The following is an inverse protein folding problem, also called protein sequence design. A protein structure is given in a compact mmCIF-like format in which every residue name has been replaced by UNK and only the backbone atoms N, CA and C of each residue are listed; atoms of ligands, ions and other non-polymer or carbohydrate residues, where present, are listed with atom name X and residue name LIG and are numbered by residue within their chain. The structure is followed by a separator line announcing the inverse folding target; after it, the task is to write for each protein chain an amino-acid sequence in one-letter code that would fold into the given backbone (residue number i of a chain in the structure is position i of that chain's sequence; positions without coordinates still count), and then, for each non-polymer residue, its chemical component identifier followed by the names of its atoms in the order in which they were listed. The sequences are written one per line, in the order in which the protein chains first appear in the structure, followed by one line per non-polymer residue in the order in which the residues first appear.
data_IF_250340505243
#
_entry.id   IF_250340505243
#
_cell.length_a   1.000
_cell.length_b   1.000
_cell.length_c   1.000
_cell.angle_alpha   90.00
_cell.angle_beta   90.00
_cell.angle_gamma   90.00
#
_symmetry.space_group_name_H-M   'P 1'
#
loop_
_entity.id
_entity.type
_entity.pdbx_description
1 polymer ?
#
# COMPACT_ATOMS: atom_id res chain seq x y z
N UNK A 1 -2.55 3.49 -19.20
CA UNK A 1 -2.21 3.56 -18.12
C UNK A 1 -3.46 2.99 -16.77
N UNK A 2 -4.56 3.00 -17.25
CA UNK A 2 -5.78 3.08 -16.32
C UNK A 2 -5.67 1.75 -15.74
N UNK A 3 -5.22 1.22 -16.06
CA UNK A 3 -5.15 -0.77 -15.67
C UNK A 3 -3.86 -0.46 -14.29
N UNK A 4 -2.91 -0.13 -14.17
CA UNK A 4 -2.17 0.09 -13.24
C UNK A 4 -2.96 0.44 -11.95
N UNK A 5 -3.35 1.54 -11.82
CA UNK A 5 -4.44 2.30 -10.98
C UNK A 5 -5.60 1.85 -10.63
N UNK A 6 -6.02 0.92 -11.97
CA UNK A 6 -6.92 -0.11 -11.26
C UNK A 6 -6.76 -1.39 -10.40
N UNK A 7 -5.42 -2.12 -10.98
CA UNK A 7 -4.63 -2.94 -10.52
C UNK A 7 -4.10 -2.58 -8.95
N UNK A 8 -3.54 -1.60 -8.90
CA UNK A 8 -3.24 -1.33 -7.57
C UNK A 8 -4.50 -0.81 -6.49
N UNK A 9 -5.39 -0.19 -7.27
CA UNK A 9 -6.82 -0.09 -6.19
C UNK A 9 -7.44 -1.35 -5.44
N UNK A 10 -7.32 -2.25 -6.51
CA UNK A 10 -8.04 -3.34 -6.68
C UNK A 10 -7.14 -4.41 -5.35
N UNK A 11 -5.70 -4.33 -5.77
CA UNK A 11 -4.94 -5.22 -4.40
C UNK A 11 -5.12 -4.13 -3.23
N UNK A 12 -5.48 -3.03 -3.21
CA UNK A 12 -5.10 -2.41 -1.75
C UNK A 12 -6.69 -2.61 -0.92
N UNK A 13 -7.62 -2.57 -2.17
CA UNK A 13 -9.31 -3.36 -1.59
C UNK A 13 -9.26 -4.57 -0.79
N UNK A 14 -8.44 -5.16 -1.99
CA UNK A 14 -8.14 -6.80 -1.63
C UNK A 14 -7.28 -7.07 0.11
N UNK A 15 -6.57 -6.59 -0.07
CA UNK A 15 -5.58 -6.68 0.69
C UNK A 15 -5.64 -5.89 2.15
N UNK A 16 -6.68 -4.60 2.22
CA UNK A 16 -7.54 -4.23 3.09
C UNK A 16 -8.83 -5.24 4.14
N UNK A 17 -9.14 -5.77 2.88
CA UNK A 17 -10.58 -6.64 3.38
C UNK A 17 -9.54 -7.81 3.72
N UNK A 18 -9.03 -8.72 3.25
CA UNK A 18 -8.12 -9.64 3.98
C UNK A 18 -7.36 -9.11 5.60
N UNK A 19 -6.86 -7.82 5.60
CA UNK A 19 -6.40 -7.70 6.73
C UNK A 19 -7.73 -7.16 7.61
N UNK A 20 -8.84 -7.10 7.18
CA UNK A 20 -10.11 -7.25 8.33
C UNK A 20 -10.40 -7.66 8.43
N UNK A 21 -10.67 -9.16 7.69
CA UNK A 21 -11.40 -10.16 8.10
C UNK A 21 -10.28 -11.15 8.84
N UNK A 22 -9.36 -11.30 8.45
CA UNK A 22 -8.57 -12.03 8.86
C UNK A 22 -6.89 -11.94 9.34
N UNK A 23 -7.28 -10.97 10.30
CA UNK A 23 -6.01 -10.06 11.36
C UNK A 23 -5.28 -10.91 11.67
N UNK A 24 -5.47 -12.47 12.60
CA UNK A 24 -4.83 -13.25 13.20
C UNK A 24 -4.49 -13.76 12.14
N UNK A 25 -4.37 -14.47 11.22
CA UNK A 25 -4.04 -15.27 9.82
C UNK A 25 -2.84 -14.12 9.24
N UNK A 26 -3.18 -12.96 9.48
CA UNK A 26 -2.19 -12.12 8.58
C UNK A 26 -1.23 -11.97 9.40
N UNK A 27 -1.08 -11.63 10.39
CA UNK A 27 -0.34 -11.41 12.06
C UNK A 27 0.51 -12.64 11.74
N UNK A 28 0.00 -13.73 11.96
CA UNK A 28 0.85 -15.09 12.40
C UNK A 28 1.24 -15.45 11.06
N UNK A 29 1.15 -15.14 9.47
CA UNK A 29 1.65 -15.90 9.06
C UNK A 29 2.38 -15.07 7.98
N UNK A 30 1.68 -14.00 7.41
CA UNK A 30 2.74 -12.49 6.43
C UNK A 30 3.74 -12.07 7.05
N UNK A 31 2.96 -11.24 8.22
CA UNK A 31 3.96 -10.39 9.34
C UNK A 31 5.30 -11.04 9.96
N UNK A 32 4.82 -12.30 11.04
CA UNK A 32 6.01 -13.30 11.24
C UNK A 32 7.12 -13.47 10.27
N UNK A 33 6.08 -13.76 9.16
CA UNK A 33 7.49 -14.43 7.61
C UNK A 33 8.58 -13.09 7.78
N UNK A 34 7.48 -12.17 7.41
CA UNK A 34 8.31 -10.89 7.16
C UNK A 34 9.49 -10.42 7.95
N UNK A 35 9.08 -10.97 9.26
CA UNK A 35 10.12 -10.91 10.29
C UNK A 35 11.28 -11.42 10.27
N UNK A 36 11.70 -12.81 8.84
CA UNK A 36 12.44 -13.46 8.81
C UNK A 36 13.20 -13.11 7.49
N UNK A 37 12.65 -12.58 6.84
CA UNK A 37 13.34 -11.34 5.44
C UNK A 37 14.21 -10.31 6.20
N UNK A 38 14.89 -10.08 5.28
CA UNK A 38 15.73 -8.56 5.65
C UNK A 38 15.15 -7.88 5.07
N UNK A 39 15.41 -6.94 5.97
CA UNK A 39 14.27 -5.09 5.83
C UNK A 39 14.60 -5.09 3.93
N UNK A 40 16.20 -4.57 3.93
CA UNK A 40 16.71 -4.53 2.52
C UNK A 40 16.01 -5.09 1.33
N UNK A 41 15.92 -6.16 1.62
CA UNK A 41 15.26 -7.30 0.58
C UNK A 41 14.00 -6.67 0.12
N UNK A 42 13.32 -6.22 1.16
CA UNK A 42 11.48 -5.85 0.96
C UNK A 42 11.71 -4.57 0.63
N UNK A 43 12.64 -3.49 0.21
CA UNK A 43 12.69 -2.39 0.00
C UNK A 43 12.31 -1.97 -1.69
N UNK A 44 12.95 -3.50 -2.58
CA UNK A 44 12.54 -2.65 -3.92
C UNK A 44 11.11 -2.92 -3.76
N UNK A 45 10.48 -3.72 -3.29
CA UNK A 45 8.50 -3.85 -3.34
C UNK A 45 7.66 -2.52 -3.14
N UNK A 46 7.72 -1.34 -1.88
CA UNK A 46 7.29 0.10 -2.05
C UNK A 46 8.08 0.68 -3.40
N UNK A 47 9.18 0.85 -3.70
CA UNK A 47 9.83 1.61 -4.78
C UNK A 47 9.13 1.13 -5.77
N UNK A 48 9.19 0.30 -6.16
CA UNK A 48 8.32 -0.35 -7.68
C UNK A 48 7.07 0.27 -7.83
N UNK A 49 6.33 -0.40 -6.74
CA UNK A 49 4.77 0.11 -5.90
C UNK A 49 4.71 1.71 -6.95
N UNK A 50 5.42 2.43 -5.31
CA UNK A 50 5.42 3.97 -5.69
C UNK A 50 5.94 4.26 -7.24
N UNK A 51 6.84 3.69 -7.99
CA UNK A 51 6.90 4.15 -9.30
C UNK A 51 6.44 4.11 -10.58
N UNK A 52 5.27 2.76 -9.90
CA UNK A 52 4.48 2.73 -11.27
C UNK A 52 3.19 3.51 -10.70
N UNK A 53 3.04 3.91 -9.19
CA UNK A 53 1.90 4.21 -8.95
C UNK A 53 2.51 6.16 -9.56
N UNK A 54 3.32 6.75 -9.62
CA UNK A 54 3.79 7.90 -10.47
C UNK A 54 3.72 7.62 -11.58
N UNK A 55 4.18 6.60 -12.72
CA UNK A 55 3.98 6.82 -14.40
C UNK A 55 2.26 6.81 -14.35
N UNK A 56 1.83 6.00 -13.10
CA UNK A 56 0.25 5.98 -13.62
C UNK A 56 -0.44 7.20 -13.38
N UNK A 57 -0.06 8.34 -12.54
CA UNK A 57 -0.70 9.56 -11.65
C UNK A 57 -0.77 10.08 -13.37
N UNK A 58 -0.05 10.18 -13.96
CA UNK A 58 -0.41 11.30 -15.66
C UNK A 58 -1.63 11.13 -16.31
N UNK A 59 -2.05 9.63 -15.64
CA UNK A 59 -3.64 9.12 -16.47
C UNK A 59 -4.96 9.67 -15.68
N UNK A 60 -4.45 9.99 -14.71
CA UNK A 60 -5.90 10.40 -13.72
C UNK A 60 -6.22 12.12 -13.74
N UNK A 61 -7.20 12.61 -13.16
CA UNK A 61 -7.54 13.78 -13.35
C UNK A 61 -7.10 14.37 -11.35
N UNK A 62 -7.39 13.54 -10.72
CA UNK A 62 -6.39 13.38 -9.41
C UNK A 62 -5.09 13.77 -9.09
N UNK A 63 -4.25 13.92 -9.92
CA UNK A 63 -3.11 13.70 -10.02
C UNK A 63 -1.91 13.99 -8.89
N UNK A 64 -2.35 14.94 -8.31
CA UNK A 64 -1.72 15.84 -7.06
C UNK A 64 -1.68 14.33 -5.74
N UNK A 65 -2.46 14.14 -5.74
CA UNK A 65 -2.95 12.47 -4.82
C UNK A 65 -2.14 11.11 -5.06
N UNK A 66 -2.65 10.91 -6.22
CA UNK A 66 -1.56 9.96 -6.65
C UNK A 66 0.11 10.01 -6.83
N UNK A 67 0.35 11.42 -6.98
CA UNK A 67 1.91 11.99 -6.64
C UNK A 67 2.27 11.85 -5.10
N UNK A 68 1.29 12.17 -4.12
CA UNK A 68 1.94 11.97 -3.02
C UNK A 68 1.54 10.71 -2.44
N UNK A 69 1.12 10.00 -2.83
CA UNK A 69 1.07 8.26 -2.56
C UNK A 69 2.15 7.81 -3.25
N UNK A 70 2.68 8.26 -4.59
CA UNK A 70 3.40 7.52 -5.21
C UNK A 70 5.10 8.22 -4.59
N UNK A 71 5.03 9.79 -4.14
CA UNK A 71 6.08 9.61 -3.07
C UNK A 71 6.27 9.22 -2.27
N UNK A 72 5.37 8.98 -1.31
CA UNK A 72 4.97 8.04 -0.11
C UNK A 72 5.92 6.77 -0.13
N UNK A 73 5.38 6.04 -1.40
CA UNK A 73 5.67 4.94 -1.63
C UNK A 73 7.56 4.76 -2.09
N UNK A 74 8.16 5.84 -2.57
CA UNK A 74 9.33 6.02 -2.48
C UNK A 74 10.18 6.38 -1.49
N UNK A 75 9.44 7.27 -0.96
CA UNK A 75 10.21 7.36 0.47
C UNK A 75 10.16 6.39 1.07
N UNK A 76 8.98 5.72 1.43
CA UNK A 76 9.12 4.11 2.38
C UNK A 76 10.36 3.14 1.84
N UNK A 77 10.72 2.98 0.73
CA UNK A 77 11.30 2.53 -0.37
C UNK A 77 13.05 3.04 0.43
N UNK A 78 13.30 4.36 -0.16
CA UNK A 78 14.26 4.76 0.03
C UNK A 78 14.74 4.56 1.61
N UNK A 79 13.86 5.27 2.77
CA UNK A 79 14.06 4.84 4.10
C UNK A 79 14.45 3.74 4.25
N UNK A 80 13.83 2.35 4.02
CA UNK A 80 14.19 0.82 4.07
C UNK A 80 15.87 0.50 3.30
N UNK A 81 16.28 1.14 2.63
CA UNK A 81 17.61 1.21 1.89
C UNK A 81 18.15 1.68 3.10
N UNK A 82 17.89 3.11 3.17
CA UNK A 82 19.18 4.12 3.91
C UNK A 82 18.99 3.30 5.48
N UNK A 83 18.19 3.07 6.28
CA UNK A 83 18.17 2.15 7.38
C UNK A 83 19.15 1.35 7.65
N UNK A 84 19.67 1.24 8.69
CA UNK A 84 20.77 -0.17 9.13
C UNK A 84 19.89 -0.77 9.85
N UNK A 85 19.94 -2.30 9.33
CA UNK A 85 19.45 -3.06 9.59
C UNK A 85 18.86 -3.87 10.88
N UNK A 86 19.44 -3.40 11.61
CA UNK A 86 19.19 -3.36 12.87
C UNK A 86 17.88 -2.52 13.66
N UNK A 87 18.01 -1.21 12.99
CA UNK A 87 17.08 -0.08 13.51
C UNK A 87 15.61 -0.42 12.69
N UNK A 88 15.95 -1.56 11.10
CA UNK A 88 14.77 -1.97 10.75
C UNK A 88 14.06 -2.88 11.00
N UNK A 89 14.75 -3.93 11.47
CA UNK A 89 13.91 -4.89 12.58
C UNK A 89 13.59 -4.47 13.68
N UNK A 90 13.90 -3.81 14.74
CA UNK A 90 13.53 -2.87 15.71
C UNK A 90 12.26 -2.40 14.80
N UNK A 91 11.73 -1.60 14.09
CA UNK A 91 10.66 -0.96 13.34
C UNK A 91 9.74 -2.16 12.80
N UNK A 92 9.97 -3.35 12.49
CA UNK A 92 9.34 -4.34 12.39
C UNK A 92 8.45 -4.91 13.18
N UNK A 93 9.62 -5.44 14.41
CA UNK A 93 9.79 -5.47 15.37
C UNK A 93 8.11 -4.70 15.80
N UNK A 94 8.42 -3.56 16.72
CA UNK A 94 7.25 -2.36 17.06
C UNK A 94 5.89 -2.17 16.39
N UNK A 95 5.88 -2.76 14.82
CA UNK A 95 4.76 -2.79 13.96
C UNK A 95 4.29 -3.69 14.25
N UNK A 96 5.32 -5.20 14.83
CA UNK A 96 4.78 -6.40 14.77
C UNK A 96 3.95 -6.44 16.61
N UNK A 97 4.13 -5.42 17.47
CA UNK A 97 3.78 -5.76 18.87
C UNK A 97 2.09 -4.82 19.02
N UNK A 98 1.86 -4.52 17.83
CA UNK A 98 0.36 -3.79 17.67
C UNK A 98 -0.36 -4.84 17.81
N UNK A 99 -2.13 -4.15 18.18
CA UNK A 99 -2.89 -5.08 18.57
C UNK A 99 -4.01 -5.31 17.45
N UNK A 100 -4.70 -6.31 17.52
CA UNK A 100 -5.35 -6.43 16.46
C UNK A 100 -5.98 -5.85 15.65
N UNK A 101 -6.75 -5.07 16.62
CA UNK A 101 -7.94 -3.70 16.65
C UNK A 101 -7.17 -2.61 15.79
N UNK A 102 -5.50 -2.75 16.06
CA UNK A 102 -4.67 -1.62 15.14
C UNK A 102 -4.42 -2.02 13.76
N UNK A 103 -4.41 -3.19 13.49
CA UNK A 103 -4.11 -3.80 12.23
C UNK A 103 -5.74 -4.16 11.52
N UNK A 104 -6.75 -4.10 12.12
CA UNK A 104 -8.19 -4.29 11.94
C UNK A 104 -8.58 -2.72 11.00
N UNK A 105 -8.05 -1.98 12.02
CA UNK A 105 -8.14 -0.06 11.40
C UNK A 105 -6.70 -0.01 10.59
N UNK A 106 -5.87 -0.48 10.32
CA UNK A 106 -5.15 -0.51 9.17
C UNK A 106 -5.39 -0.86 8.17
N UNK A 107 -6.37 -1.93 7.83
CA UNK A 107 -7.19 -2.80 6.90
C UNK A 107 -8.58 -1.51 6.30
N UNK A 108 -9.23 -1.05 7.66
CA UNK A 108 -10.51 -0.27 6.94
C UNK A 108 -9.35 1.04 6.28
N UNK A 109 -8.50 1.48 6.44
CA UNK A 109 -7.68 2.49 6.30
C UNK A 109 -7.01 2.25 4.98
N UNK A 110 -6.77 1.58 4.37
CA UNK A 110 -6.01 0.43 3.45
C UNK A 110 -7.38 0.31 2.30
N UNK A 111 -8.22 -0.31 2.70
CA UNK A 111 -9.55 -0.28 1.95
C UNK A 111 -10.46 0.94 1.24
N UNK A 112 -10.93 1.91 2.17
CA UNK A 112 -11.00 3.79 2.11
C UNK A 112 -9.77 4.08 0.53
N UNK A 113 -8.49 4.26 1.14
CA UNK A 113 -7.04 4.51 0.06
C UNK A 113 -7.58 3.61 -1.21
N UNK A 114 -8.07 2.38 -1.46
CA UNK A 114 -8.11 1.98 -2.46
C UNK A 114 -9.76 2.24 -3.52
N UNK A 115 -10.38 2.31 -2.27
CA UNK A 115 -11.60 2.97 -3.14
C UNK A 115 -11.26 4.30 -3.37
N UNK A 116 -11.06 4.75 -2.99
CA UNK A 116 -10.52 6.52 -3.23
C UNK A 116 -9.69 6.69 -4.65
N UNK A 117 -9.02 6.01 -4.66
CA UNK A 117 -8.17 5.38 -5.57
C UNK A 117 -8.90 4.93 -7.15
N UNK A 118 -9.62 3.98 -7.09
CA UNK A 118 -10.36 3.94 -7.74
C UNK A 118 -11.37 5.04 -8.29
N UNK A 119 -12.36 5.24 -7.45
CA UNK A 119 -13.11 6.60 -7.56
C UNK A 119 -12.63 7.45 -8.64
N UNK A 120 -11.14 7.83 -8.25
CA UNK A 120 -10.29 9.21 -9.00
C UNK A 120 -10.25 8.26 -11.01
N UNK A 121 -10.89 6.91 -11.01
CA UNK A 121 -10.56 6.33 -12.21
C UNK A 121 -12.07 6.56 -13.10
N UNK A 122 -13.26 5.90 -12.41
CA UNK A 122 -14.64 6.08 -12.51
C UNK A 122 -15.26 7.57 -12.80
N UNK A 123 -14.55 8.55 -12.42
CA UNK A 123 -15.30 10.04 -12.87
C UNK A 123 -14.86 10.40 -13.83
N UNK A 124 -13.63 9.87 -14.65
CA UNK A 124 -13.34 10.11 -16.01
C UNK A 124 -14.08 9.32 -16.92
N UNK A 125 -14.76 8.27 -16.66
CA UNK A 125 -16.01 7.45 -17.72
C UNK A 125 -17.30 9.02 -17.64
N UNK A 126 -17.59 9.76 -18.47
CA UNK A 126 -18.54 10.34 -18.24
C UNK A 126 -19.56 9.50 -18.54
N UNK A 127 -20.50 9.64 -17.98
CA UNK A 127 -22.14 8.89 -17.41
C UNK A 127 -22.14 8.37 -19.26
N UNK A 128 -22.27 7.38 -19.61
CA UNK A 128 -22.82 7.28 -21.27
C UNK A 128 -24.69 7.45 -20.81
N UNK A 129 -24.96 8.85 -20.92
CA UNK A 129 -25.85 9.38 -21.17
C UNK A 129 -27.02 8.34 -22.10
N UNK A 130 -28.06 7.37 -21.67
CA UNK A 130 -28.98 6.79 -22.13
C UNK A 130 -29.83 7.11 -21.42
#
# INVERSE_FOLDING_TARGET
MKWVLFGIGLLWIMGGTVLLFNTEIVRKNFFQKMRQINPKKLSPCPMIFGLLLALSATASSHKIVIYVLAGMGLAKGIFFLAMPEVKARKWTDWSLSFSDKTYMGLGVLLAILGIYVLGTMIVETPAIVA
#
